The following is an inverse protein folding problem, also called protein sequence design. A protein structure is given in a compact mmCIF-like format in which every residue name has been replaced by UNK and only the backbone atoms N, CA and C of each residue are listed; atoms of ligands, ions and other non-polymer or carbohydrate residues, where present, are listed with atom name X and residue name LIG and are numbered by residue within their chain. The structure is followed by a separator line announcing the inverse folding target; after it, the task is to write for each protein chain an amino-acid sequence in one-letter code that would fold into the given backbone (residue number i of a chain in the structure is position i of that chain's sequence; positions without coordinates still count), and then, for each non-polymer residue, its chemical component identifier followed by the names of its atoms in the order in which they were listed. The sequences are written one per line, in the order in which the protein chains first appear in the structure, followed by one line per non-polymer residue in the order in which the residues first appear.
data_IF_281225289282
#
_entry.id   IF_281225289282
#
_cell.length_a   1.000
_cell.length_b   1.000
_cell.length_c   1.000
_cell.angle_alpha   90.00
_cell.angle_beta   90.00
_cell.angle_gamma   90.00
#
_symmetry.space_group_name_H-M   'P 1'
#
loop_
_entity.id
_entity.type
_entity.pdbx_description
1 polymer ?
#
# COMPACT_ATOMS: atom_id res chain seq x y z
N UNK A 1 -22.12 29.00 54.99
CA UNK A 1 -21.10 27.90 54.61
C UNK A 1 -21.96 27.33 53.45
N UNK A 2 -22.07 27.73 52.00
CA UNK A 2 -22.46 27.31 51.04
C UNK A 2 -21.58 26.38 50.00
N UNK A 3 -22.01 24.68 49.84
CA UNK A 3 -21.08 24.16 49.32
C UNK A 3 -21.07 24.23 47.90
N UNK A 4 -19.74 23.94 47.28
CA UNK A 4 -19.42 23.98 45.67
C UNK A 4 -19.99 23.09 45.00
N UNK A 5 -20.89 23.51 44.00
CA UNK A 5 -21.28 22.24 42.59
C UNK A 5 -20.42 21.50 42.51
N UNK A 6 -20.63 20.31 41.83
CA UNK A 6 -20.29 19.27 41.47
C UNK A 6 -19.81 19.57 40.17
N UNK A 7 -19.11 20.51 39.20
CA UNK A 7 -19.33 20.05 38.11
C UNK A 7 -18.47 18.70 37.52
N UNK A 8 -19.05 17.90 37.08
CA UNK A 8 -18.74 16.49 36.04
C UNK A 8 -17.75 16.97 35.04
N UNK A 9 -16.42 16.43 35.01
CA UNK A 9 -15.68 16.68 34.11
C UNK A 9 -15.24 15.39 33.59
N UNK A 10 -15.81 14.76 32.18
CA UNK A 10 -16.09 13.64 31.58
C UNK A 10 -15.06 13.72 30.34
N UNK A 11 -13.74 13.27 30.49
CA UNK A 11 -13.28 13.51 29.16
C UNK A 11 -13.20 11.81 29.34
N UNK A 12 -12.29 11.02 30.09
CA UNK A 12 -12.17 9.20 29.90
C UNK A 12 -13.19 8.92 30.29
N UNK A 13 -14.33 9.19 30.38
CA UNK A 13 -15.49 7.77 30.84
C UNK A 13 -15.59 7.06 29.99
N UNK A 14 -15.63 5.50 30.46
CA UNK A 14 -16.53 4.98 29.22
C UNK A 14 -17.97 5.27 29.50
N UNK A 15 -18.16 5.59 28.13
CA UNK A 15 -19.74 6.07 27.49
C UNK A 15 -20.48 4.75 27.85
N UNK A 16 -21.42 4.65 28.69
CA UNK A 16 -22.38 3.48 28.37
C UNK A 16 -22.94 3.35 27.78
N UNK A 17 -23.54 2.07 26.33
CA UNK A 17 -23.60 2.03 25.45
C UNK A 17 -24.90 2.81 25.32
N UNK A 18 -25.34 3.16 26.23
CA UNK A 18 -27.08 3.31 25.90
C UNK A 18 -26.99 4.95 25.97
N UNK A 19 -25.45 5.39 25.98
CA UNK A 19 -25.48 7.46 25.95
C UNK A 19 -25.14 7.50 24.62
N UNK A 20 -24.72 6.56 23.50
CA UNK A 20 -23.61 6.60 22.49
C UNK A 20 -25.16 6.70 21.24
N UNK A 21 -26.21 5.58 21.66
CA UNK A 21 -27.62 5.48 20.77
C UNK A 21 -28.27 6.78 21.09
N UNK A 22 -28.58 7.40 21.59
CA UNK A 22 -29.76 8.42 21.92
C UNK A 22 -29.15 9.85 21.00
N UNK A 23 -27.61 10.17 20.67
CA UNK A 23 -27.64 11.06 19.98
C UNK A 23 -27.51 10.43 18.79
N UNK A 24 -28.24 10.64 17.95
CA UNK A 24 -28.02 10.23 16.51
C UNK A 24 -26.75 10.36 15.98
N UNK A 25 -26.00 9.93 15.64
CA UNK A 25 -25.08 10.22 14.53
C UNK A 25 -25.43 10.71 13.32
N UNK A 26 -25.28 11.63 12.43
CA UNK A 26 -25.62 12.30 11.87
C UNK A 26 -25.38 11.71 10.31
N UNK A 27 -25.23 10.23 10.28
CA UNK A 27 -25.22 8.65 8.83
C UNK A 27 -26.31 9.83 7.72
N UNK A 28 -27.16 10.62 7.90
CA UNK A 28 -28.24 11.09 6.68
C UNK A 28 -27.09 12.02 6.28
N UNK A 29 -26.38 13.22 6.87
CA UNK A 29 -25.22 13.58 6.37
C UNK A 29 -23.72 13.21 5.11
N UNK A 30 -23.40 12.14 6.07
CA UNK A 30 -22.54 11.32 5.34
C UNK A 30 -23.08 10.45 3.99
N UNK A 31 -24.65 10.11 3.91
CA UNK A 31 -24.82 9.72 2.98
C UNK A 31 -25.70 10.45 1.77
N UNK A 32 -25.98 11.72 2.37
CA UNK A 32 -26.46 12.64 1.37
C UNK A 32 -25.82 13.45 0.34
N UNK A 33 -24.66 14.16 1.50
CA UNK A 33 -23.73 14.75 0.62
C UNK A 33 -23.06 14.21 -0.21
N UNK A 34 -22.54 13.02 0.01
CA UNK A 34 -21.13 12.45 -1.10
C UNK A 34 -21.76 11.29 -1.91
N UNK A 35 -22.99 10.37 -1.73
CA UNK A 35 -23.33 9.28 -1.74
C UNK A 35 -23.97 9.23 -3.56
N UNK A 36 -24.71 9.91 -4.05
CA UNK A 36 -25.70 10.15 -4.93
C UNK A 36 -25.11 10.61 -6.34
N UNK A 37 -23.49 10.91 -6.55
CA UNK A 37 -23.44 11.14 -7.69
C UNK A 37 -21.82 10.43 -8.11
N UNK A 38 -21.23 9.89 -7.24
CA UNK A 38 -20.09 8.38 -7.69
C UNK A 38 -20.22 7.16 -7.18
N UNK A 39 -20.95 6.78 -6.37
CA UNK A 39 -21.06 5.31 -6.02
C UNK A 39 -21.39 4.13 -6.82
N UNK A 40 -22.21 4.81 -7.70
CA UNK A 40 -22.69 3.59 -9.03
C UNK A 40 -21.66 2.94 -10.13
N UNK A 41 -20.21 4.32 -10.04
CA UNK A 41 -19.06 3.81 -10.70
C UNK A 41 -17.79 3.35 -9.79
N UNK A 42 -17.89 3.24 -8.53
CA UNK A 42 -16.88 2.78 -7.82
C UNK A 42 -16.83 1.12 -6.80
N UNK A 43 -17.86 0.86 -7.15
CA UNK A 43 -18.08 -0.53 -6.16
C UNK A 43 -16.97 -1.28 -6.02
N UNK A 44 -16.32 -0.96 -7.16
CA UNK A 44 -14.98 -2.15 -7.39
C UNK A 44 -13.60 -1.57 -6.36
N UNK A 45 -13.14 -0.87 -5.86
CA UNK A 45 -12.22 0.43 -5.19
C UNK A 45 -11.68 0.22 -3.69
N UNK A 46 -11.99 -0.60 -2.97
CA UNK A 46 -11.77 -0.95 -1.84
C UNK A 46 -11.15 -1.95 -1.12
N UNK A 47 -10.49 -2.51 -2.02
CA UNK A 47 -9.28 -3.61 -1.53
C UNK A 47 -7.81 -3.57 -1.80
N UNK A 48 -7.88 -2.35 -1.65
CA UNK A 48 -5.77 -2.23 -1.89
C UNK A 48 -5.67 -0.33 -2.26
N UNK A 49 -6.23 0.34 -1.57
CA UNK A 49 -5.66 2.28 -1.45
C UNK A 49 -4.71 1.97 -0.62
N UNK A 50 -3.95 2.04 -0.92
CA UNK A 50 -2.33 2.77 0.03
C UNK A 50 -2.10 3.75 -0.34
N UNK A 51 -2.81 4.92 -0.13
CA UNK A 51 -2.51 6.23 -0.53
C UNK A 51 -1.62 6.83 -1.69
N UNK A 52 -1.03 5.85 -2.71
CA UNK A 52 -0.59 5.80 -3.56
C UNK A 52 -1.10 6.35 -4.99
N UNK A 53 -1.52 6.64 -6.06
CA UNK A 53 -1.93 7.48 -7.34
C UNK A 53 -1.79 6.23 -7.89
N UNK A 54 -1.50 4.58 -7.93
CA UNK A 54 -1.87 3.63 -8.19
C UNK A 54 -3.02 3.04 -8.58
N UNK A 55 -3.74 2.63 -10.03
CA UNK A 55 -4.65 2.07 -10.31
C UNK A 55 -5.10 1.04 -9.28
N UNK A 56 -6.46 1.23 -8.88
CA UNK A 56 -6.97 0.05 -8.17
C UNK A 56 -6.50 -1.11 -8.46
N UNK A 57 -6.50 -2.08 -7.93
CA UNK A 57 -5.88 -3.49 -8.12
C UNK A 57 -7.32 -4.42 -8.87
N UNK A 58 -8.15 -4.05 -8.69
CA UNK A 58 -9.72 -4.28 -9.09
C UNK A 58 -10.30 -3.59 -10.44
N UNK A 59 -9.64 -2.95 -10.48
CA UNK A 59 -10.54 -2.40 -12.07
C UNK A 59 -10.06 -3.38 -13.56
N UNK A 60 -11.15 -3.89 -13.60
CA UNK A 60 -11.21 -4.56 -14.99
C UNK A 60 -10.46 -5.51 -15.65
N UNK A 61 -9.50 -5.63 -15.34
CA UNK A 61 -8.74 -6.87 -15.74
C UNK A 61 -9.14 -8.39 -15.68
N UNK A 62 -8.46 -8.56 -14.14
CA UNK A 62 -9.15 -9.79 -13.48
C UNK A 62 -10.29 -10.15 -13.34
N UNK A 63 -11.33 -9.22 -13.63
CA UNK A 63 -12.65 -9.77 -13.12
C UNK A 63 -12.99 -9.75 -14.72
N UNK A 64 -12.47 -9.16 -16.09
CA UNK A 64 -12.32 -9.36 -17.35
C UNK A 64 -11.69 -10.74 -17.31
N UNK A 65 -10.72 -11.40 -17.05
CA UNK A 65 -10.28 -12.59 -17.84
C UNK A 65 -10.84 -13.56 -16.90
N UNK A 66 -11.52 -13.49 -15.69
CA UNK A 66 -11.79 -14.37 -14.50
C UNK A 66 -13.16 -13.90 -14.03
N UNK A 67 -14.27 -14.08 -14.95
CA UNK A 67 -15.54 -13.47 -14.48
C UNK A 67 -16.22 -14.35 -13.38
N UNK A 68 -15.68 -15.17 -13.24
CA UNK A 68 -16.54 -16.32 -11.96
C UNK A 68 -15.54 -16.93 -11.16
N UNK A 69 -15.74 -17.37 -10.08
CA UNK A 69 -14.72 -18.30 -9.04
C UNK A 69 -14.48 -19.10 -9.57
N UNK A 70 -15.00 -20.27 -10.34
CA UNK A 70 -14.35 -20.90 -11.17
C UNK A 70 -13.48 -20.99 -12.04
N UNK A 71 -13.59 -19.53 -12.63
CA UNK A 71 -12.60 -19.39 -13.91
C UNK A 71 -11.02 -19.12 -13.01
N UNK A 72 -11.36 -18.52 -11.62
CA UNK A 72 -9.86 -18.13 -10.94
C UNK A 72 -9.85 -19.20 -10.59
N UNK A 73 -10.48 -20.52 -10.15
CA UNK A 73 -9.94 -21.41 -9.32
C UNK A 73 -9.09 -21.82 -10.27
N UNK A 74 -9.62 -22.33 -11.42
CA UNK A 74 -8.69 -22.96 -12.71
C UNK A 74 -7.73 -22.39 -13.15
N UNK A 75 -7.66 -21.17 -12.86
CA UNK A 75 -6.63 -20.29 -13.26
C UNK A 75 -5.20 -20.83 -12.44
N UNK A 76 -3.65 -20.57 -13.46
CA UNK A 76 -2.48 -21.10 -12.89
C UNK A 76 -2.23 -19.94 -11.81
N UNK A 77 -1.28 -20.34 -11.11
CA UNK A 77 -0.76 -19.36 -10.22
C UNK A 77 0.55 -17.99 -11.26
N UNK A 78 1.27 -18.51 -12.11
CA UNK A 78 1.56 -17.97 -13.09
C UNK A 78 0.73 -16.30 -14.10
N UNK A 79 -0.45 -17.12 -14.26
CA UNK A 79 -1.43 -16.00 -14.88
C UNK A 79 -1.66 -15.00 -14.25
N UNK A 80 -1.91 -15.84 -12.48
CA UNK A 80 -2.42 -14.55 -11.52
C UNK A 80 -1.51 -13.42 -11.22
N UNK A 81 -0.24 -14.32 -11.21
CA UNK A 81 1.14 -13.64 -11.03
C UNK A 81 1.51 -12.43 -12.35
N UNK A 82 1.28 -12.75 -13.60
CA UNK A 82 1.20 -12.07 -14.36
C UNK A 82 0.98 -10.62 -14.42
N UNK A 83 -0.70 -10.98 -14.59
CA UNK A 83 -1.85 -10.26 -14.13
C UNK A 83 -1.85 -8.72 -12.70
N UNK A 84 -0.72 -9.38 -12.04
CA UNK A 84 -0.65 -9.02 -10.38
C UNK A 84 1.15 -7.92 -10.77
N UNK A 85 1.34 -8.58 -12.19
CA UNK A 85 2.78 -7.99 -12.53
C UNK A 85 2.78 -6.54 -12.05
N UNK A 86 3.91 -6.14 -11.22
CA UNK A 86 4.22 -4.43 -10.94
C UNK A 86 3.42 -3.71 -10.05
N UNK A 87 2.23 -4.13 -9.62
CA UNK A 87 1.39 -3.67 -8.40
C UNK A 87 1.93 -3.87 -7.17
N UNK A 88 2.82 -4.85 -6.73
CA UNK A 88 3.36 -5.31 -5.36
C UNK A 88 1.95 -6.40 -4.71
N UNK A 89 2.51 -6.19 -3.28
CA UNK A 89 1.99 -7.32 -2.75
C UNK A 89 1.13 -8.62 -3.03
N UNK A 90 2.19 -9.47 -3.91
CA UNK A 90 1.69 -10.29 -4.65
C UNK A 90 1.18 -12.08 -3.89
N UNK A 91 1.50 -11.35 -2.50
CA UNK A 91 0.54 -12.27 -1.83
C UNK A 91 -0.96 -12.59 -1.85
N UNK A 92 -1.54 -11.15 -2.13
CA UNK A 92 -3.07 -10.98 -2.09
C UNK A 92 -3.18 -11.84 -3.11
N UNK A 93 -2.64 -11.39 -4.33
CA UNK A 93 -3.48 -12.31 -5.65
C UNK A 93 -3.42 -14.07 -5.28
N UNK A 94 -1.80 -14.43 -5.15
CA UNK A 94 -2.39 -15.71 -4.54
C UNK A 94 -3.26 -16.23 -3.86
N UNK A 95 -3.46 -15.45 -2.65
CA UNK A 95 -4.32 -15.98 -1.83
C UNK A 95 -5.56 -15.73 -1.97
N UNK A 96 -5.92 -14.88 -3.14
CA UNK A 96 -7.22 -15.02 -3.89
C UNK A 96 -7.56 -16.04 -4.69
N UNK A 97 -6.29 -16.37 -5.16
CA UNK A 97 -6.89 -17.65 -6.05
C UNK A 97 -6.90 -18.77 -5.11
N UNK A 98 -5.63 -18.94 -4.33
CA UNK A 98 -6.48 -20.09 -3.22
C UNK A 98 -7.34 -20.02 -2.52
N UNK A 99 -7.93 -18.65 -2.32
CA UNK A 99 -9.35 -18.66 -1.50
C UNK A 99 -10.45 -18.88 -2.86
N UNK A 100 -10.78 -18.92 -4.12
CA UNK A 100 -11.10 -19.25 -5.11
C UNK A 100 -11.44 -20.82 -5.33
N UNK A 101 -10.11 -21.51 -5.52
CA UNK A 101 -10.30 -22.47 -4.81
C UNK A 101 -10.44 -23.66 -3.99
N UNK A 102 -10.60 -23.01 -2.89
CA UNK A 102 -11.15 -23.83 -1.74
C UNK A 102 -12.69 -23.20 -1.55
N UNK A 103 -13.34 -22.18 -2.20
CA UNK A 103 -14.72 -22.02 -2.16
C UNK A 103 -15.28 -23.15 -2.91
N UNK A 104 -14.53 -23.46 -4.23
CA UNK A 104 -14.84 -24.45 -5.56
C UNK A 104 -15.03 -25.77 -5.35
N UNK A 105 -13.72 -26.00 -4.57
CA UNK A 105 -13.69 -27.52 -4.27
C UNK A 105 -13.99 -28.22 -2.86
N UNK A 106 -13.65 -27.23 -1.35
CA UNK A 106 -13.94 -27.77 -0.50
C UNK A 106 -15.65 -27.30 0.02
N UNK A 107 -16.05 -25.73 -0.18
CA UNK A 107 -17.25 -25.39 -0.04
C UNK A 107 -18.19 -25.54 -1.10
N UNK A 108 -18.07 -26.30 -2.23
CA UNK A 108 -19.29 -26.53 -2.92
C UNK A 108 -19.50 -25.64 -3.93
N UNK A 109 -19.13 -24.33 -3.87
CA UNK A 109 -19.05 -23.02 -4.84
C UNK A 109 -19.50 -22.13 -3.96
N UNK A 110 -19.94 -22.15 -2.48
CA UNK A 110 -21.02 -21.83 -1.73
C UNK A 110 -19.59 -20.99 -0.76
N UNK A 111 -19.73 -19.38 -1.06
CA UNK A 111 -19.09 -18.55 -0.19
C UNK A 111 -19.79 -18.37 1.22
N UNK A 112 -18.62 -18.23 1.93
CA UNK A 112 -18.92 -18.06 3.71
C UNK A 112 -19.23 -16.79 3.43
N UNK A 113 -20.69 -16.39 4.27
CA UNK A 113 -21.56 -14.85 4.44
C UNK A 113 -21.04 -13.96 6.04
N UNK A 114 -20.34 -14.89 6.65
CA UNK A 114 -19.96 -13.77 8.03
C UNK A 114 -18.91 -14.38 8.03
N UNK A 115 -18.33 -12.63 9.07
CA UNK A 115 -16.76 -12.67 8.91
C UNK A 115 -16.22 -13.69 10.01
N UNK A 116 -16.58 -14.23 10.49
CA UNK A 116 -16.35 -15.63 11.25
C UNK A 116 -15.76 -16.64 10.38
N UNK A 117 -16.73 -17.36 9.56
CA UNK A 117 -16.82 -18.22 8.90
C UNK A 117 -15.57 -17.85 7.94
N UNK A 118 -15.59 -16.37 6.95
CA UNK A 118 -14.54 -15.69 6.45
C UNK A 118 -13.59 -15.86 6.85
N UNK A 119 -12.96 -15.08 8.25
CA UNK A 119 -11.73 -15.53 8.40
C UNK A 119 -11.53 -16.86 8.87
N UNK A 120 -12.03 -17.52 9.03
CA UNK A 120 -11.93 -19.13 9.60
C UNK A 120 -10.99 -20.51 8.02
N UNK A 121 -11.91 -20.20 7.36
CA UNK A 121 -12.27 -20.94 6.18
C UNK A 121 -11.58 -20.21 5.10
N UNK A 122 -10.85 -19.11 4.97
CA UNK A 122 -10.60 -18.12 3.48
C UNK A 122 -8.98 -18.35 4.00
N UNK A 123 -8.19 -18.33 3.21
CA UNK A 123 -6.27 -18.30 3.24
C UNK A 123 -6.45 -16.79 2.99
N UNK A 124 -5.87 -16.07 4.21
CA UNK A 124 -5.61 -14.97 4.31
C UNK A 124 -6.41 -13.64 4.08
N UNK A 125 -7.74 -14.25 4.89
CA UNK A 125 -8.76 -13.46 5.20
C UNK A 125 -8.76 -13.13 6.39
N UNK A 126 -8.11 -12.42 6.81
CA UNK A 126 -8.09 -11.45 8.08
C UNK A 126 -9.30 -10.59 8.86
N UNK A 127 -9.80 -10.44 9.62
CA UNK A 127 -10.44 -9.60 10.21
C UNK A 127 -11.00 -8.55 9.68
N UNK A 128 -9.88 -7.69 9.45
CA UNK A 128 -10.39 -6.56 8.71
C UNK A 128 -11.17 -6.75 7.28
N UNK A 129 -10.48 -7.91 6.11
CA UNK A 129 -10.79 -8.56 4.88
C UNK A 129 -12.27 -8.83 5.24
N UNK A 130 -12.52 -9.94 6.55
CA UNK A 130 -13.60 -10.74 6.40
C UNK A 130 -14.63 -9.79 6.95
N UNK A 131 -14.85 -8.85 7.87
CA UNK A 131 -15.71 -7.62 8.26
C UNK A 131 -16.40 -7.05 7.10
N UNK A 132 -15.05 -6.90 6.35
CA UNK A 132 -15.64 -5.90 4.80
C UNK A 132 -16.24 -6.55 3.79
N UNK A 133 -16.06 -8.19 3.89
CA UNK A 133 -16.64 -8.88 2.40
C UNK A 133 -18.29 -8.90 3.63
N UNK A 134 -18.40 -9.46 4.60
CA UNK A 134 -19.43 -9.75 5.06
C UNK A 134 -20.40 -8.67 5.54
N UNK A 135 -19.88 -7.25 5.81
CA UNK A 135 -20.44 -6.37 5.66
C UNK A 135 -21.12 -5.42 4.63
N UNK A 136 -20.26 -5.63 3.49
CA UNK A 136 -20.58 -5.05 2.43
C UNK A 136 -21.18 -5.86 1.45
N UNK A 137 -21.18 -7.27 1.46
CA UNK A 137 -21.61 -8.19 0.37
C UNK A 137 -22.91 -8.56 1.07
N UNK A 138 -22.98 -9.01 2.03
CA UNK A 138 -24.00 -9.78 2.97
C UNK A 138 -24.92 -9.17 4.26
N UNK A 139 -24.49 -7.96 4.21
CA UNK A 139 -25.46 -7.01 4.99
C UNK A 139 -25.06 -7.39 6.29
N UNK A 140 -23.97 -8.44 6.94
CA UNK A 140 -23.83 -8.43 8.19
C UNK A 140 -23.13 -6.84 8.99
N UNK A 141 -24.07 -7.22 10.16
CA UNK A 141 -23.42 -6.01 11.28
C UNK A 141 -22.62 -6.18 11.89
N UNK A 142 -20.91 -5.69 11.30
CA UNK A 142 -20.16 -5.93 11.68
C UNK A 142 -19.08 -4.52 11.77
N UNK A 143 -18.62 -3.89 12.80
CA UNK A 143 -17.45 -2.74 12.28
C UNK A 143 -16.27 -3.38 11.64
N UNK A 144 -15.65 -2.46 10.83
CA UNK A 144 -14.45 -2.45 10.26
C UNK A 144 -13.58 -1.70 10.24
N UNK A 145 -12.07 -1.85 11.29
CA UNK A 145 -11.45 -1.27 11.36
C UNK A 145 -10.03 -1.29 9.87
N UNK A 146 -9.67 -0.29 9.40
CA UNK A 146 -8.47 -0.36 8.21
C UNK A 146 -7.94 0.74 9.32
N UNK A 147 -6.59 1.24 8.19
CA UNK A 147 -5.66 2.39 8.50
C UNK A 147 -6.19 3.53 8.58
N UNK A 148 -7.37 3.72 8.02
CA UNK A 148 -8.23 5.15 7.66
C UNK A 148 -9.31 5.25 8.59
N UNK A 149 -10.26 4.16 8.83
CA UNK A 149 -11.01 3.91 9.85
C UNK A 149 -10.20 4.46 11.23
N UNK A 150 -9.07 3.72 11.64
CA UNK A 150 -8.47 3.76 13.09
C UNK A 150 -8.21 5.07 13.17
N UNK A 151 -7.76 5.76 12.39
CA UNK A 151 -7.16 7.38 12.33
C UNK A 151 -8.42 7.91 12.39
N UNK A 152 -9.55 8.15 12.00
CA UNK A 152 -10.92 8.27 12.09
C UNK A 152 -11.33 8.69 13.40
N UNK A 153 -11.48 7.36 14.07
CA UNK A 153 -11.43 6.65 15.51
C UNK A 153 -10.82 7.60 16.57
N UNK A 154 -9.37 7.47 16.31
CA UNK A 154 -8.45 8.20 16.89
C UNK A 154 -8.57 9.55 17.13
N UNK A 155 -9.23 10.34 16.16
CA UNK A 155 -9.21 12.13 16.14
C UNK A 155 -10.96 12.36 16.38
N UNK A 156 -11.94 11.63 16.28
CA UNK A 156 -12.92 11.90 16.78
C UNK A 156 -13.19 11.31 18.25
N UNK A 157 -12.44 10.49 18.54
CA UNK A 157 -12.63 10.38 20.33
C UNK A 157 -11.47 10.81 21.11
N UNK A 158 -10.32 11.55 20.26
CA UNK A 158 -8.85 11.77 21.06
C UNK A 158 -7.99 10.75 21.87
N UNK A 159 -8.34 9.38 21.12
CA UNK A 159 -7.39 8.67 21.30
C UNK A 159 -5.83 8.85 20.78
N UNK A 160 -4.66 9.27 21.66
CA UNK A 160 -3.19 9.16 21.77
C UNK A 160 -2.36 8.70 21.86
N UNK A 161 -3.06 7.54 22.46
CA UNK A 161 -1.72 5.96 22.56
C UNK A 161 -1.78 5.66 21.06
N UNK A 162 -0.53 4.60 21.37
CA UNK A 162 -0.30 4.02 20.01
C UNK A 162 -1.41 2.93 19.67
N UNK A 163 -1.86 2.66 18.61
CA UNK A 163 -3.13 1.85 17.95
C UNK A 163 -2.42 0.45 17.93
N UNK A 164 -1.14 0.27 17.81
CA UNK A 164 -0.53 -1.26 17.46
C UNK A 164 -0.43 -2.05 19.24
N UNK A 165 -1.19 -1.04 19.73
CA UNK A 165 -1.33 -2.07 21.40
C UNK A 165 -2.53 -2.45 21.38
N UNK A 166 -2.36 -3.63 21.57
CA UNK A 166 -3.29 -4.68 22.21
C UNK A 166 -4.77 -4.13 22.72
N UNK A 167 -4.32 -3.50 23.30
CA UNK A 167 -6.06 -2.71 24.42
C UNK A 167 -6.69 -1.74 23.65
N UNK A 168 -5.75 -0.72 22.62
CA UNK A 168 -6.22 0.24 22.28
C UNK A 168 -6.64 -0.29 20.87
N UNK A 169 -5.99 -1.43 20.18
CA UNK A 169 -6.83 -2.17 19.41
C UNK A 169 -7.84 -2.63 19.22
N UNK A 170 -8.12 -2.92 20.36
CA UNK A 170 -9.68 -4.08 21.10
C UNK A 170 -10.48 -2.90 21.21
N UNK A 171 -10.28 -1.58 21.84
CA UNK A 171 -11.06 -0.35 22.27
C UNK A 171 -11.51 0.29 20.90
N UNK A 172 -10.92 0.65 19.90
CA UNK A 172 -11.06 0.95 18.01
C UNK A 172 -11.70 -0.02 17.43
N UNK A 173 -11.57 -1.47 17.39
CA UNK A 173 -12.59 -2.53 16.87
C UNK A 173 -13.87 -2.66 17.73
N UNK A 174 -14.06 -2.38 19.14
CA UNK A 174 -15.38 -2.20 19.92
C UNK A 174 -16.13 -1.34 19.74
N UNK A 175 -15.20 0.34 19.70
CA UNK A 175 -15.79 1.44 18.72
C UNK A 175 -16.52 0.91 17.32
N UNK A 176 -15.56 0.99 16.69
CA UNK A 176 -16.28 0.37 15.35
C UNK A 176 -17.56 -0.25 15.18
N UNK A 177 -17.35 -1.39 16.02
CA UNK A 177 -18.70 -2.55 16.23
C UNK A 177 -19.51 -1.47 16.86
N UNK A 178 -19.91 -0.89 17.61
CA UNK A 178 -20.77 0.03 18.28
C UNK A 178 -21.73 1.08 17.77
N UNK A 179 -20.88 1.71 16.49
CA UNK A 179 -20.95 2.65 15.49
C UNK A 179 -21.63 2.01 14.34
N UNK A 180 -21.83 1.18 13.99
CA UNK A 180 -21.96 0.49 12.83
C UNK A 180 -23.32 0.43 12.73
N UNK A 181 -23.98 1.09 11.21
CA UNK A 181 -25.86 1.19 11.38
C UNK A 181 -25.85 -0.09 10.98
N UNK A 182 -27.50 -1.04 11.69
CA UNK A 182 -27.98 -1.71 11.45
C UNK A 182 -28.26 -1.76 9.77
N UNK A 183 -29.04 -0.82 9.76
CA UNK A 183 -30.26 -1.07 8.34
C UNK A 183 -28.94 -0.68 7.27
N UNK A 184 -27.68 -0.36 7.37
CA UNK A 184 -26.71 0.22 6.12
C UNK A 184 -25.50 -0.01 6.68
N UNK A 185 -24.76 -1.31 7.10
CA UNK A 185 -23.57 -1.89 7.77
C UNK A 185 -22.24 -1.78 6.48
N UNK A 186 -22.62 -1.99 5.14
CA UNK A 186 -21.79 -1.68 3.84
C UNK A 186 -21.50 -0.77 4.00
N UNK A 187 -22.14 0.19 3.69
CA UNK A 187 -22.21 1.65 3.11
C UNK A 187 -21.95 2.54 4.50
N UNK A 188 -22.05 2.09 6.05
CA UNK A 188 -21.52 2.76 7.13
C UNK A 188 -19.83 2.81 6.93
N UNK A 189 -19.64 1.05 6.61
CA UNK A 189 -18.09 1.14 6.96
C UNK A 189 -16.90 0.88 5.99
N UNK A 190 -17.88 1.58 4.72
CA UNK A 190 -17.36 2.17 2.98
C UNK A 190 -17.11 3.86 3.55
N UNK A 191 -17.93 4.93 4.29
CA UNK A 191 -18.27 6.22 4.04
C UNK A 191 -16.74 6.23 4.96
N UNK A 192 -17.00 5.13 6.19
CA UNK A 192 -15.89 5.72 7.35
C UNK A 192 -14.25 5.69 6.88
N UNK A 193 -14.21 4.43 5.77
CA UNK A 193 -12.89 4.39 4.94
C UNK A 193 -12.60 5.53 4.48
N UNK A 194 -13.68 6.36 3.60
CA UNK A 194 -13.43 7.15 2.54
C UNK A 194 -13.11 8.57 3.11
N UNK A 195 -14.07 9.13 4.43
CA UNK A 195 -13.36 9.73 5.27
C UNK A 195 -12.31 9.85 5.62
N UNK A 196 -11.78 8.70 5.89
CA UNK A 196 -10.39 9.18 6.39
C UNK A 196 -9.35 8.93 5.06
N UNK A 197 -9.68 8.51 4.16
CA UNK A 197 -9.17 7.98 2.48
C UNK A 197 -8.93 9.47 2.06
N UNK A 198 -10.20 10.51 2.18
CA UNK A 198 -10.13 12.14 1.42
C UNK A 198 -10.15 13.24 2.41
N UNK A 199 -10.76 13.34 3.76
CA UNK A 199 -10.93 14.14 4.29
C UNK A 199 -9.96 14.52 5.80
N UNK A 200 -9.91 13.59 6.41
CA UNK A 200 -9.55 12.88 7.56
C UNK A 200 -8.24 12.31 7.03
N UNK A 201 -7.13 12.63 6.05
CA UNK A 201 -5.61 12.73 5.87
C UNK A 201 -4.84 12.45 6.81
N UNK A 202 -3.72 11.22 6.54
CA UNK A 202 -2.54 11.36 7.81
C UNK A 202 -1.95 12.73 7.71
N UNK A 203 -1.47 13.31 7.21
CA UNK A 203 -0.82 14.62 7.24
C UNK A 203 -1.04 16.40 6.88
N UNK A 204 -2.54 16.29 6.08
CA UNK A 204 -3.11 17.47 6.14
C UNK A 204 -4.91 17.44 5.91
N UNK A 205 -5.36 16.82 7.42
CA UNK A 205 -6.51 16.89 6.91
C UNK A 205 -7.89 18.32 6.67
N UNK A 206 -8.63 17.87 6.35
CA UNK A 206 -9.40 18.98 5.74
C UNK A 206 -10.78 19.08 6.34
N UNK A 207 -10.51 19.89 7.71
CA UNK A 207 -10.93 19.70 8.91
C UNK A 207 -12.39 20.32 8.79
N UNK A 208 -12.20 21.49 8.34
CA UNK A 208 -13.23 22.57 7.71
C UNK A 208 -14.12 22.00 6.50
N UNK A 209 -13.78 20.83 6.00
CA UNK A 209 -14.98 20.12 5.25
C UNK A 209 -15.77 18.95 5.76
N UNK A 210 -15.02 18.23 6.47
CA UNK A 210 -15.34 17.56 7.93
C UNK A 210 -16.88 17.29 8.31
N UNK A 211 -17.61 16.35 7.64
CA UNK A 211 -19.11 16.47 8.20
C UNK A 211 -18.74 15.86 9.70
N UNK A 212 -18.04 15.35 9.95
CA UNK A 212 -18.34 15.20 11.43
C UNK A 212 -17.29 16.01 12.56
N UNK A 213 -16.92 17.02 12.01
CA UNK A 213 -16.06 17.81 12.61
C UNK A 213 -16.65 18.75 14.06
N UNK A 214 -18.08 18.96 14.12
CA UNK A 214 -18.65 18.92 15.46
C UNK A 214 -18.45 18.04 16.61
N UNK A 215 -18.46 16.71 16.46
CA UNK A 215 -18.28 15.98 16.86
C UNK A 215 -17.15 14.88 17.79
N UNK A 216 -15.74 16.14 16.65
CA UNK A 216 -14.66 15.57 16.64
C UNK A 216 -13.71 16.21 17.97
N UNK A 217 -13.43 14.89 18.75
CA UNK A 217 -13.03 15.72 20.48
C UNK A 217 -11.66 16.05 20.23
N UNK A 218 -10.61 15.78 18.90
CA UNK A 218 -9.34 16.06 18.73
C UNK A 218 -8.94 17.56 17.79
N UNK A 219 -10.28 17.83 16.85
CA UNK A 219 -10.76 19.22 16.84
C UNK A 219 -10.95 20.37 17.31
N UNK A 220 -12.14 19.88 18.53
CA UNK A 220 -12.58 20.84 19.39
C UNK A 220 -11.33 20.73 20.50
N UNK A 221 -10.07 19.86 20.73
CA UNK A 221 -9.10 20.44 21.81
C UNK A 221 -8.35 21.42 20.80
N UNK A 222 -8.00 21.18 19.80
CA UNK A 222 -7.56 22.31 18.61
C UNK A 222 -8.20 23.81 18.96
N UNK A 223 -9.55 23.97 18.71
CA UNK A 223 -9.91 25.28 19.17
C UNK A 223 -9.93 25.80 20.81
N UNK A 224 -10.10 25.23 21.33
CA UNK A 224 -10.23 25.64 22.74
C UNK A 224 -8.47 25.81 23.16
N UNK A 225 -7.29 25.22 22.54
CA UNK A 225 -6.32 25.68 22.64
C UNK A 225 -6.10 26.90 21.85
N UNK A 226 -6.44 27.37 20.84
CA UNK A 226 -5.87 28.45 19.95
C UNK A 226 -7.14 29.55 21.15
N UNK A 227 -8.55 29.34 21.39
CA UNK A 227 -8.31 30.01 22.70
C UNK A 227 -8.09 30.50 23.56
N UNK A 228 -7.04 29.36 24.44
CA UNK A 228 -6.92 29.34 26.11
C UNK A 228 -5.36 30.15 25.29
N UNK A 229 -4.85 30.50 24.28
CA UNK A 229 -3.63 31.26 23.72
C UNK A 229 -4.28 33.06 23.98
N UNK A 230 -5.42 33.32 24.51
CA UNK A 230 -5.86 34.49 24.55
C UNK A 230 -5.41 34.80 26.30
N UNK A 231 -5.37 35.97 26.63
CA UNK A 231 -4.83 36.22 27.85
C UNK A 231 -5.85 36.12 29.10
N UNK A 232 -5.98 35.72 29.58
CA UNK A 232 -6.97 35.43 30.86
C UNK A 232 -7.98 33.89 30.82
N UNK A 233 -7.35 32.92 29.38
CA UNK A 233 -8.24 31.68 29.58
C UNK A 233 -7.77 30.96 30.38
N UNK A 234 -8.87 29.65 31.34
CA UNK A 234 -8.54 28.48 32.13
C UNK A 234 -7.33 27.89 31.45
N UNK A 235 -6.57 27.15 32.52
CA UNK A 235 -6.17 26.50 32.39
C UNK A 235 -6.44 24.95 31.41
N UNK A 236 -6.50 24.20 30.62
CA UNK A 236 -6.69 23.01 29.78
C UNK A 236 -6.32 21.91 31.08
N UNK A 237 -7.18 21.57 31.91
CA UNK A 237 -7.19 20.35 32.24
C UNK A 237 -7.20 18.97 31.49
N UNK A 238 -6.24 18.39 31.20
CA UNK A 238 -6.06 16.96 30.42
C UNK A 238 -6.57 15.74 31.67
N UNK A 239 -7.08 14.69 31.08
CA UNK A 239 -7.95 13.27 31.78
C UNK A 239 -7.83 13.33 32.87
N UNK A 240 -9.09 12.92 33.52
CA UNK A 240 -9.19 13.44 34.84
C UNK A 240 -8.67 12.00 36.04
N UNK A 241 -8.53 11.06 34.84
CA UNK A 241 -7.32 10.21 35.84
C UNK A 241 -5.72 11.15 35.68
N UNK A 242 -5.03 10.47 36.84
CA UNK A 242 -3.54 11.03 36.75
C UNK A 242 -3.10 10.36 35.24
N UNK A 243 -2.72 11.63 34.27
CA UNK A 243 -1.52 11.17 32.97
C UNK A 243 -1.05 9.87 33.08
N UNK A 244 -0.46 9.57 34.12
CA UNK A 244 0.04 7.94 33.62
C UNK A 244 -0.81 6.45 34.43
N UNK A 245 -1.96 6.92 34.18
CA UNK A 245 -2.20 5.59 34.37
C UNK A 245 -4.19 5.61 33.08
N UNK A 246 -3.95 6.53 32.46
CA UNK A 246 -4.88 6.44 30.94
C UNK A 246 -3.96 5.83 29.83
N UNK A 247 -4.13 4.68 29.51
CA UNK A 247 -3.45 3.76 28.72
C UNK A 247 -4.00 4.24 27.08
N UNK A 248 -5.24 5.44 26.96
CA UNK A 248 -5.65 5.94 25.47
C UNK A 248 -5.36 7.23 25.51
N UNK A 249 -4.60 8.49 26.12
CA UNK A 249 -4.42 8.81 25.90
C UNK A 249 -2.74 9.31 25.74
N UNK A 250 -2.57 10.39 24.80
CA UNK A 250 -1.14 10.81 24.50
C UNK A 250 -0.08 10.59 25.44
N UNK A 251 1.04 9.51 25.14
CA UNK A 251 1.69 9.08 26.07
C UNK A 251 2.84 10.80 26.63
N UNK A 252 3.19 10.00 28.17
CA UNK A 252 4.23 11.24 28.11
C UNK A 252 5.20 11.66 27.50
N UNK A 253 5.88 10.59 27.15
CA UNK A 253 6.84 10.98 26.13
C UNK A 253 6.73 11.05 24.82
N UNK A 254 5.80 11.63 24.30
CA UNK A 254 5.38 12.32 23.12
C UNK A 254 4.14 13.33 23.79
N UNK A 255 4.15 14.38 24.65
CA UNK A 255 3.03 15.42 24.69
C UNK A 255 2.77 15.65 23.65
N UNK A 256 1.67 16.67 24.15
CA UNK A 256 0.69 17.31 23.05
C UNK A 256 1.45 18.26 22.50
N UNK A 257 1.27 18.47 20.88
CA UNK A 257 2.14 19.54 19.79
C UNK A 257 1.37 20.29 19.47
N UNK A 258 1.38 21.50 19.75
CA UNK A 258 0.61 22.36 19.29
C UNK A 258 0.57 22.82 17.99
N UNK A 259 1.84 22.52 17.02
CA UNK A 259 2.63 22.61 15.68
C UNK A 259 1.56 21.46 14.66
N UNK A 260 1.07 20.11 15.70
CA UNK A 260 0.74 19.14 15.16
C UNK A 260 -0.65 18.97 14.67
N UNK A 261 -1.84 19.98 15.75
CA UNK A 261 -2.72 20.04 15.58
C UNK A 261 -4.07 18.65 15.97
N UNK A 262 -4.23 18.17 15.46
CA UNK A 262 -5.83 17.27 15.15
C UNK A 262 -4.63 15.79 14.72
N UNK A 263 -3.58 16.18 13.97
CA UNK A 263 -2.41 14.83 13.83
C UNK A 263 -1.51 14.72 14.61
N UNK A 264 -2.11 14.61 15.97
CA UNK A 264 -1.32 14.46 17.29
C UNK A 264 -2.07 12.98 17.77
N UNK A 265 -3.27 12.79 16.97
CA UNK A 265 -3.84 11.60 17.45
C UNK A 265 -3.98 10.82 15.97
N UNK A 266 -3.78 9.40 15.75
CA UNK A 266 -2.78 8.71 16.79
C UNK A 266 -1.15 8.84 17.16
N UNK A 267 -0.76 8.79 17.93
CA UNK A 267 0.84 9.31 18.47
C UNK A 267 1.19 7.45 17.75
N UNK A 268 1.89 7.39 16.65
CA UNK A 268 2.58 6.01 16.16
C UNK A 268 3.78 6.16 17.11
N UNK A 269 4.18 4.49 17.43
CA UNK A 269 5.29 3.70 17.35
C UNK A 269 6.56 4.52 16.61
N UNK A 270 7.69 4.25 17.28
CA UNK A 270 8.92 4.85 15.96
C UNK A 270 8.67 3.43 15.00
N UNK A 271 8.71 3.65 13.42
CA UNK A 271 9.15 2.24 12.84
C UNK A 271 10.56 1.87 13.45
N UNK A 272 10.42 0.54 13.56
CA UNK A 272 11.90 -0.22 13.44
C UNK A 272 11.85 0.37 12.07
N UNK A 273 13.73 0.32 11.48
CA UNK A 273 13.99 0.67 10.04
C UNK A 273 14.12 -1.03 9.44
N UNK A 274 13.69 -0.89 8.17
CA UNK A 274 14.09 -1.93 6.89
C UNK A 274 15.05 -3.00 7.74
N UNK A 275 15.17 -4.39 7.41
CA UNK A 275 16.05 -4.54 7.58
C UNK A 275 16.99 -4.74 6.10
N UNK A 276 18.25 -4.43 6.18
CA UNK A 276 18.92 -4.34 5.16
C UNK A 276 19.32 -5.22 4.50
N UNK A 277 19.47 -5.47 3.38
CA UNK A 277 20.04 -7.03 2.38
C UNK A 277 20.47 -6.96 1.43
N UNK A 278 21.50 -7.56 1.05
CA UNK A 278 22.32 -7.54 -0.24
C UNK A 278 22.31 -8.80 -1.50
N UNK A 279 22.05 -8.62 -2.48
CA UNK A 279 22.05 -9.61 -3.53
C UNK A 279 23.03 -8.88 -4.62
N UNK A 280 23.84 -10.47 -5.42
CA UNK A 280 23.82 -10.01 -6.36
C UNK A 280 23.49 -10.04 -7.76
N UNK A 281 23.18 -9.99 -8.88
CA UNK A 281 21.68 -10.40 -9.89
C UNK A 281 22.60 -9.92 -11.07
N UNK A 282 22.49 -11.11 -12.06
CA UNK A 282 23.26 -11.40 -13.01
C UNK A 282 22.14 -11.52 -14.25
N UNK A 283 22.33 -10.46 -15.06
CA UNK A 283 21.82 -10.57 -16.54
C UNK A 283 22.01 -11.81 -17.38
N UNK A 284 21.72 -12.77 -17.46
CA UNK A 284 22.78 -14.05 -18.43
C UNK A 284 22.11 -13.98 -19.51
N UNK A 285 22.90 -12.96 -21.01
CA UNK A 285 22.04 -13.26 -22.14
C UNK A 285 22.71 -14.33 -23.33
N UNK A 286 21.74 -14.77 -23.39
CA UNK A 286 22.56 -15.63 -25.00
C UNK A 286 22.17 -14.90 -26.17
N UNK A 287 23.52 -14.62 -27.15
CA UNK A 287 23.34 -13.87 -28.25
C UNK A 287 22.27 -14.71 -29.40
N UNK A 288 21.40 -14.10 -30.13
CA UNK A 288 20.95 -14.61 -31.34
C UNK A 288 21.34 -14.39 -33.16
N UNK A 289 21.10 -15.50 -33.89
CA UNK A 289 21.61 -14.61 -35.16
C UNK A 289 20.72 -13.06 -35.90
N UNK A 290 19.48 -13.39 -35.32
CA UNK A 290 18.41 -12.47 -35.57
C UNK A 290 17.85 -12.14 -34.12
N UNK A 291 17.37 -10.73 -34.10
CA UNK A 291 16.46 -10.27 -33.04
C UNK A 291 17.16 -9.66 -31.72
N UNK A 292 16.53 -9.78 -30.72
CA UNK A 292 16.77 -9.14 -29.32
C UNK A 292 17.31 -10.77 -28.71
N UNK A 293 18.68 -10.08 -27.35
CA UNK A 293 19.04 -12.04 -27.20
C UNK A 293 17.99 -12.44 -26.11
N UNK A 294 18.10 -13.64 -26.05
CA UNK A 294 17.66 -14.34 -25.23
C UNK A 294 18.41 -14.41 -23.81
N UNK A 295 17.56 -13.97 -22.63
CA UNK A 295 17.43 -13.44 -21.42
C UNK A 295 17.33 -15.13 -20.47
N UNK A 296 18.19 -15.33 -19.32
CA UNK A 296 17.53 -16.45 -18.33
C UNK A 296 16.87 -15.86 -17.10
N UNK A 297 15.93 -16.73 -17.04
CA UNK A 297 15.10 -16.51 -15.52
C UNK A 297 15.37 -17.67 -15.34
N UNK A 298 15.06 -17.57 -13.87
CA UNK A 298 14.74 -18.38 -12.31
C UNK A 298 13.54 -18.12 -11.90
N UNK A 299 12.81 -19.26 -11.74
CA UNK A 299 11.40 -18.97 -10.64
C UNK A 299 12.21 -19.22 -9.16
N UNK A 300 11.02 -18.07 -8.51
CA UNK A 300 11.57 -17.97 -6.52
C UNK A 300 10.38 -19.33 -6.50
N UNK A 301 11.10 -19.63 -5.51
CA UNK A 301 10.24 -20.68 -4.55
C UNK A 301 9.23 -20.27 -4.06
N UNK A 302 7.55 -21.49 -4.19
CA UNK A 302 6.43 -20.72 -3.47
C UNK A 302 5.81 -20.46 -2.46
N UNK A 303 7.34 -20.18 -1.83
CA UNK A 303 6.97 -19.76 -0.26
C UNK A 303 8.08 -18.61 0.03
N UNK A 304 7.96 -17.50 0.81
CA UNK A 304 8.94 -16.31 1.06
C UNK A 304 8.46 -15.34 0.31
N UNK A 305 9.10 -14.29 0.24
CA UNK A 305 9.24 -13.05 0.05
C UNK A 305 9.38 -13.40 -1.78
N UNK A 306 8.22 -12.70 -2.63
CA UNK A 306 7.92 -12.77 -4.14
C UNK A 306 7.91 -14.45 -4.79
N UNK A 307 6.97 -15.34 -3.33
CA UNK A 307 6.80 -16.07 -4.43
C UNK A 307 6.66 -16.52 -5.69
N UNK A 308 6.67 -17.77 -6.06
CA UNK A 308 6.18 -17.98 -7.37
C UNK A 308 6.64 -16.63 -8.80
N UNK A 309 7.23 -15.92 -8.53
CA UNK A 309 7.79 -14.86 -9.55
C UNK A 309 8.81 -14.82 -10.42
N UNK A 310 9.20 -14.73 -11.17
CA UNK A 310 10.65 -15.10 -12.18
C UNK A 310 11.15 -13.57 -11.96
N UNK A 311 12.66 -13.69 -11.66
CA UNK A 311 13.83 -12.64 -11.46
C UNK A 311 15.08 -13.64 -12.13
N UNK A 312 16.07 -12.53 -12.20
CA UNK A 312 17.01 -13.23 -13.07
C UNK A 312 18.42 -13.29 -11.92
N UNK A 313 19.14 -14.92 -12.52
CA UNK A 313 20.08 -15.50 -11.61
C UNK A 313 20.34 -14.60 -10.38
N UNK A 314 20.24 -14.95 -9.13
CA UNK A 314 20.75 -13.75 -7.81
C UNK A 314 21.43 -14.65 -6.67
N UNK A 315 22.48 -14.50 -6.42
CA UNK A 315 22.78 -14.51 -4.53
C UNK A 315 22.73 -14.07 -3.87
N UNK A 316 22.40 -14.20 -2.62
CA UNK A 316 22.34 -13.14 -1.04
C UNK A 316 23.67 -13.37 -1.07
N UNK A 317 24.19 -11.77 -0.74
CA UNK A 317 25.38 -11.83 -0.36
C UNK A 317 25.10 -11.48 1.15
N UNK A 318 26.41 -12.18 2.07
CA UNK A 318 26.83 -11.76 3.05
C UNK A 318 27.86 -10.80 2.61
N UNK A 319 28.32 -9.75 4.15
CA UNK A 319 28.47 -8.24 3.65
C UNK A 319 30.43 -8.07 2.58
N UNK A 320 31.08 -9.79 2.89
CA UNK A 320 32.39 -9.80 2.73
C UNK A 320 32.62 -10.22 0.89
N UNK A 321 32.88 -9.04 0.32
CA UNK A 321 33.19 -8.36 -1.27
C UNK A 321 33.39 -9.67 -2.00
N UNK A 322 34.37 -10.25 -1.62
CA UNK A 322 35.83 -11.23 -2.05
C UNK A 322 35.19 -12.40 -2.59
N UNK A 323 33.78 -12.79 -1.94
CA UNK A 323 32.82 -14.18 -2.24
C UNK A 323 31.90 -14.15 -3.18
N UNK A 324 31.80 -12.80 -3.19
CA UNK A 324 30.37 -12.49 -4.15
C UNK A 324 30.35 -12.65 -5.67
N UNK A 325 31.50 -12.60 -6.25
CA UNK A 325 31.85 -12.82 -7.72
C UNK A 325 31.76 -14.69 -7.86
N UNK A 326 32.31 -15.34 -6.62
CA UNK A 326 32.85 -16.82 -7.04
C UNK A 326 31.43 -17.46 -6.89
N UNK A 327 30.27 -17.10 -5.86
CA UNK A 327 28.94 -17.15 -5.85
C UNK A 327 27.61 -17.32 -6.71
N UNK A 328 28.00 -16.55 -7.56
CA UNK A 328 27.09 -15.58 -8.31
C UNK A 328 27.39 -16.48 -10.21
N UNK A 329 29.17 -16.76 -9.96
CA UNK A 329 29.94 -17.42 -11.36
C UNK A 329 29.17 -19.02 -10.62
N UNK A 330 29.65 -19.73 -9.76
CA UNK A 330 28.51 -21.03 -9.27
C UNK A 330 27.36 -20.93 -9.84
N UNK A 331 26.19 -20.09 -9.55
CA UNK A 331 24.85 -20.26 -9.57
C UNK A 331 24.84 -20.05 -11.00
N UNK A 332 25.28 -19.01 -11.71
CA UNK A 332 25.05 -19.13 -13.19
C UNK A 332 25.74 -20.28 -14.00
N UNK A 333 26.85 -20.94 -13.60
CA UNK A 333 27.64 -21.79 -14.20
C UNK A 333 26.14 -23.44 -13.72
N UNK A 334 25.94 -23.18 -12.51
CA UNK A 334 24.77 -24.50 -12.21
C UNK A 334 23.71 -24.18 -13.49
N UNK A 335 23.28 -22.63 -13.91
CA UNK A 335 22.24 -23.23 -14.70
C UNK A 335 21.99 -23.01 -16.41
N UNK A 336 23.40 -22.49 -16.66
CA UNK A 336 23.85 -22.60 -17.65
C UNK A 336 24.69 -23.59 -18.17
N UNK A 337 25.32 -24.58 -17.43
CA UNK A 337 26.39 -25.33 -17.81
C UNK A 337 28.10 -24.11 -17.77
N UNK A 338 29.27 -25.13 -18.49
CA UNK A 338 30.59 -24.27 -18.22
C UNK A 338 30.58 -23.13 -18.59
N UNK A 339 30.80 -22.91 -17.95
CA UNK A 339 31.43 -21.12 -18.27
C UNK A 339 32.91 -20.32 -18.58
N UNK A 340 33.62 -21.30 -19.06
CA UNK A 340 35.39 -20.95 -18.88
C UNK A 340 35.55 -19.43 -19.41
N UNK A 341 36.15 -18.83 -18.68
CA UNK A 341 37.12 -17.30 -18.13
C UNK A 341 35.52 -16.53 -18.28
N UNK A 342 33.96 -16.79 -17.93
CA UNK A 342 33.26 -15.74 -17.56
C UNK A 342 34.00 -15.07 -17.08
N UNK A 343 33.85 -13.32 -16.97
CA UNK A 343 33.74 -12.36 -16.03
C UNK A 343 32.40 -11.84 -16.11
N UNK A 344 31.80 -11.52 -15.41
CA UNK A 344 30.61 -10.67 -14.82
C UNK A 344 30.58 -9.43 -15.25
N UNK A 345 30.44 -8.89 -16.36
CA UNK A 345 30.81 -7.17 -16.01
C UNK A 345 29.36 -6.23 -15.10
N UNK A 346 29.96 -5.33 -14.03
CA UNK A 346 28.79 -4.73 -12.88
C UNK A 346 28.81 -3.59 -14.11
N UNK A 347 27.38 -3.21 -13.77
CA UNK A 347 26.33 -2.30 -14.61
C UNK A 347 26.27 -1.00 -13.49
N UNK A 348 25.65 -1.67 -12.36
CA UNK A 348 25.77 -0.51 -11.09
C UNK A 348 24.77 -1.14 -9.61
N UNK A 349 24.01 -0.49 -9.31
CA UNK A 349 22.92 -0.95 -8.33
C UNK A 349 21.77 -0.90 -8.58
N UNK A 350 20.96 -1.57 -7.78
CA UNK A 350 19.33 -1.06 -7.79
C UNK A 350 18.95 -1.49 -6.16
N UNK A 351 18.33 -0.19 -5.15
CA UNK A 351 18.06 -0.54 -4.13
C UNK A 351 16.57 -0.44 -4.25
N UNK A 352 15.84 -1.17 -4.02
CA UNK A 352 14.75 -1.23 -3.69
C UNK A 352 13.81 -1.91 -2.20
N UNK A 353 12.98 -0.90 -1.94
CA UNK A 353 12.35 -0.98 -0.74
C UNK A 353 11.19 -1.65 -0.43
N UNK A 354 10.98 -3.00 0.20
CA UNK A 354 9.73 -3.93 0.43
C UNK A 354 9.39 -3.77 1.99
N UNK A 355 8.35 -3.30 2.24
CA UNK A 355 7.65 -3.00 3.61
C UNK A 355 8.91 -3.08 4.81
N UNK A 356 9.69 -4.04 4.93
CA UNK A 356 10.09 -4.29 5.98
C UNK A 356 12.16 -4.64 5.29
N UNK A 357 11.71 -4.60 4.73
CA UNK A 357 13.48 -4.84 4.11
C UNK A 357 13.60 -3.94 3.07
N UNK A 358 15.15 -3.42 2.80
CA UNK A 358 15.94 -2.93 2.18
C UNK A 358 16.42 -2.99 1.32
N UNK A 359 16.55 -4.37 -0.02
CA UNK A 359 17.33 -4.94 -0.69
C UNK A 359 18.19 -4.29 -1.60
N UNK A 360 19.63 -4.13 -1.57
CA UNK A 360 20.39 -3.56 -2.46
C UNK A 360 20.58 -5.00 -3.48
N UNK A 361 20.51 -4.71 -5.28
CA UNK A 361 21.10 -5.40 -5.95
C UNK A 361 22.18 -4.92 -6.80
N UNK A 362 23.36 -5.79 -6.34
CA UNK A 362 24.35 -5.54 -7.14
C UNK A 362 24.29 -5.95 -8.93
N UNK A 363 24.36 -5.41 -9.67
CA UNK A 363 23.61 -5.71 -11.10
C UNK A 363 25.09 -5.86 -11.91
N UNK A 364 24.91 -7.85 -12.65
CA UNK A 364 25.96 -7.56 -12.96
C UNK A 364 25.20 -7.93 -14.72
N UNK A 365 26.02 -7.97 -15.83
CA UNK A 365 25.43 -8.57 -16.91
C UNK A 365 26.82 -10.25 -17.70
N UNK A 366 26.41 -10.73 -18.34
CA UNK A 366 27.23 -11.79 -18.51
C UNK A 366 26.55 -12.30 -19.94
N UNK A 367 26.85 -12.11 -21.19
CA UNK A 367 27.11 -12.40 -22.64
C UNK A 367 27.68 -14.02 -22.39
N UNK A 368 26.78 -15.01 -23.32
CA UNK A 368 27.41 -16.34 -23.28
C UNK A 368 28.11 -16.22 -24.74
N UNK A 369 29.37 -16.93 -24.60
CA UNK A 369 29.90 -16.70 -26.11
C UNK A 369 29.60 -18.35 -27.03
N UNK A 370 29.53 -17.86 -28.22
CA UNK A 370 29.38 -18.34 -29.49
C UNK A 370 27.60 -18.91 -30.12
N UNK A 371 27.49 -19.36 -30.90
CA UNK A 371 26.10 -19.60 -31.55
C UNK A 371 25.91 -21.20 -31.68
N UNK A 372 26.26 -21.54 -30.25
CA UNK A 372 25.71 -22.99 -29.70
C UNK A 372 24.25 -22.81 -29.31
N UNK A 373 23.49 -24.32 -29.68
CA UNK A 373 22.01 -24.07 -29.85
C UNK A 373 22.23 -24.01 -28.14
N UNK A 374 21.06 -23.07 -27.86
CA UNK A 374 20.89 -22.39 -26.15
C UNK A 374 20.67 -24.18 -25.47
N UNK A 375 21.28 -24.70 -24.44
CA UNK A 375 20.77 -25.55 -24.16
C UNK A 375 19.60 -25.17 -23.23
N UNK A 376 19.12 -26.10 -23.24
CA UNK A 376 17.64 -26.07 -22.40
C UNK A 376 17.49 -25.79 -20.96
N UNK A 377 16.69 -25.04 -20.22
CA UNK A 377 17.02 -24.20 -19.51
C UNK A 377 16.44 -25.41 -18.18
N UNK A 378 16.86 -24.98 -16.83
CA UNK A 378 16.87 -26.26 -16.36
C UNK A 378 15.75 -26.35 -15.32
N UNK A 379 15.33 -26.84 -14.58
CA UNK A 379 13.78 -26.97 -14.28
C UNK A 379 13.19 -25.92 -13.49
N UNK A 380 12.54 -24.83 -13.62
CA UNK A 380 12.45 -23.80 -12.58
C UNK A 380 13.30 -22.25 -13.73
N UNK A 381 13.42 -23.04 -14.78
CA UNK A 381 14.65 -21.72 -15.21
C UNK A 381 14.19 -21.58 -16.60
N UNK A 382 13.97 -20.58 -17.58
CA UNK A 382 13.45 -20.14 -19.05
C UNK A 382 14.08 -19.08 -19.65
N UNK A 383 14.61 -19.69 -20.53
CA UNK A 383 14.70 -18.26 -21.81
C UNK A 383 13.92 -17.51 -22.12
N UNK A 384 13.94 -16.44 -22.05
CA UNK A 384 12.86 -15.32 -22.84
C UNK A 384 13.37 -14.29 -23.32
N UNK A 385 12.62 -14.08 -24.30
CA UNK A 385 13.08 -12.60 -25.18
C UNK A 385 12.64 -11.56 -24.49
N UNK A 386 13.31 -10.28 -24.67
CA UNK A 386 12.61 -8.94 -24.41
C UNK A 386 11.07 -8.83 -24.15
N UNK A 387 10.65 -9.23 -25.19
CA UNK A 387 9.12 -8.76 -25.26
C UNK A 387 8.46 -9.87 -23.87
N UNK A 388 8.52 -10.86 -24.24
CA UNK A 388 8.20 -12.01 -22.71
C UNK A 388 8.54 -12.04 -21.71
N UNK A 389 9.67 -11.01 -21.54
CA UNK A 389 9.95 -10.78 -20.25
C UNK A 389 9.05 -9.39 -19.60
N UNK A 390 8.63 -8.54 -20.57
CA UNK A 390 7.71 -7.55 -20.15
C UNK A 390 6.21 -8.02 -19.55
N UNK A 391 6.08 -9.40 -20.66
CA UNK A 391 4.52 -10.02 -20.01
C UNK A 391 4.79 -10.60 -19.17
N UNK A 392 6.05 -11.13 -18.79
CA UNK A 392 6.36 -12.41 -17.52
C UNK A 392 6.04 -11.57 -16.50
N UNK A 393 5.76 -12.35 -15.16
CA UNK A 393 5.64 -12.17 -14.01
C UNK A 393 6.51 -12.06 -13.23
N UNK A 394 6.71 -11.04 -13.74
CA UNK A 394 8.24 -10.27 -12.57
C UNK A 394 8.09 -9.12 -11.51
N UNK A 395 8.91 -8.98 -10.73
CA UNK A 395 8.40 -8.13 -9.79
C UNK A 395 9.14 -6.49 -10.05
N UNK A 396 8.63 -5.70 -9.66
CA UNK A 396 9.39 -4.63 -9.78
C UNK A 396 10.50 -4.05 -9.87
N UNK A 397 11.30 -4.72 -8.85
CA UNK A 397 12.75 -4.84 -8.69
C UNK A 397 13.36 -5.61 -9.97
N UNK A 398 12.63 -6.56 -10.11
CA UNK A 398 13.47 -6.85 -11.31
C UNK A 398 13.60 -5.80 -12.74
N UNK A 399 12.35 -5.28 -13.09
CA UNK A 399 12.03 -4.32 -13.86
C UNK A 399 12.91 -3.26 -14.26
N UNK A 400 13.62 -2.81 -12.42
CA UNK A 400 14.39 -2.01 -12.55
C UNK A 400 15.95 -2.35 -12.76
N UNK A 401 16.12 -3.39 -12.41
CA UNK A 401 17.30 -4.08 -12.85
C UNK A 401 17.29 -4.56 -14.16
N UNK A 402 16.39 -5.03 -15.24
CA UNK A 402 16.55 -4.63 -16.45
C UNK A 402 16.70 -3.49 -17.05
N UNK A 403 16.33 -1.84 -16.48
CA UNK A 403 16.09 -1.57 -16.82
C UNK A 403 17.99 -0.59 -16.97
N UNK A 404 18.22 -0.99 -15.77
CA UNK A 404 19.82 -1.08 -15.69
C UNK A 404 20.69 -1.43 -17.08
N UNK A 405 20.37 -2.71 -17.46
CA UNK A 405 21.09 -3.19 -18.51
C UNK A 405 20.76 -2.69 -19.37
N UNK A 406 19.28 -2.42 -19.83
CA UNK A 406 19.30 -1.93 -21.16
C UNK A 406 20.14 -0.63 -21.32
N UNK A 407 19.62 0.25 -20.67
CA UNK A 407 20.27 1.71 -19.99
C UNK A 407 21.86 1.36 -20.60
N UNK A 408 22.85 0.52 -20.22
CA UNK A 408 23.92 0.31 -20.27
C UNK A 408 24.35 -0.30 -21.52
N UNK A 409 23.97 -1.01 -22.30
CA UNK A 409 23.45 -1.40 -23.05
C UNK A 409 23.14 -0.36 -24.36
N UNK A 410 22.75 0.31 -24.40
CA UNK A 410 21.98 1.43 -25.13
C UNK A 410 23.11 2.34 -25.29
N UNK A 411 23.85 2.62 -24.17
CA UNK A 411 25.22 3.48 -24.10
C UNK A 411 26.40 2.80 -24.61
N UNK A 412 26.50 2.02 -24.75
CA UNK A 412 27.84 0.89 -25.19
C UNK A 412 27.59 1.26 -26.80
N UNK A 413 25.99 1.38 -27.24
CA UNK A 413 25.66 1.09 -28.92
C UNK A 413 26.65 2.82 -29.06
N UNK A 414 26.31 3.50 -28.63
CA UNK A 414 26.99 5.40 -28.80
C UNK A 414 28.33 5.72 -28.80
N UNK A 415 29.21 4.32 -28.29
CA UNK A 415 30.33 4.61 -28.39
C UNK A 415 30.85 5.49 -29.22
N UNK A 416 32.17 6.31 -28.44
CA UNK A 416 32.83 7.58 -29.19
C UNK A 416 32.22 9.11 -29.44
N UNK A 417 32.16 9.54 -28.23
CA UNK A 417 32.22 11.44 -28.25
C UNK A 417 33.25 11.45 -26.26
N UNK A 418 34.39 11.73 -26.56
CA UNK A 418 34.84 12.04 -25.05
C UNK A 418 33.81 12.82 -24.34
N UNK A 419 34.25 12.83 -23.14
CA UNK A 419 33.80 13.91 -21.97
C UNK A 419 34.39 15.09 -21.85
N UNK A 420 33.54 15.63 -22.58
CA UNK A 420 34.21 17.42 -22.02
C UNK A 420 33.27 17.40 -20.23
N UNK A 421 34.39 18.19 -19.92
CA UNK A 421 34.43 18.65 -18.50
C UNK A 421 33.42 19.74 -18.37
N UNK A 422 32.60 19.46 -17.51
CA UNK A 422 31.92 20.40 -17.21
C UNK A 422 31.47 21.15 -15.96
N UNK A 423 31.79 22.02 -15.17
CA UNK A 423 31.73 23.41 -14.04
C UNK A 423 30.60 22.73 -13.51
N UNK A 424 30.72 23.00 -12.27
CA UNK A 424 29.23 22.90 -11.38
C UNK A 424 28.78 24.01 -11.37
N UNK A 425 27.43 24.14 -12.25
CA UNK A 425 26.48 25.03 -11.75
C UNK A 425 24.57 24.54 -11.33
N UNK A 426 24.43 25.17 -10.14
CA UNK A 426 23.33 24.81 -9.32
C UNK A 426 22.49 24.97 -9.77
N UNK A 427 21.60 24.53 -9.97
CA UNK A 427 19.83 24.73 -9.98
C UNK A 427 19.17 23.30 -10.60
N UNK A 428 18.10 22.62 -9.54
CA UNK A 428 17.71 21.40 -9.71
C UNK A 428 16.65 22.13 -10.24
N UNK A 429 16.41 21.63 -11.90
CA UNK A 429 14.93 21.70 -12.51
C UNK A 429 14.40 20.18 -12.07
N UNK A 430 13.04 20.71 -11.70
CA UNK A 430 11.86 19.67 -11.15
C UNK A 430 11.55 18.65 -12.45
N UNK A 431 11.25 17.24 -12.03
CA UNK A 431 11.73 15.93 -12.70
C UNK A 431 10.18 16.41 -13.64
N UNK A 432 10.91 15.51 -14.72
CA UNK A 432 9.52 15.44 -15.94
C UNK A 432 7.62 15.20 -15.41
N UNK A 433 8.13 14.35 -14.66
CA UNK A 433 6.93 13.70 -13.76
C UNK A 433 5.74 14.58 -13.16
N UNK A 434 6.52 15.37 -12.22
CA UNK A 434 5.57 17.06 -11.70
C UNK A 434 4.83 17.79 -12.26
N UNK A 435 6.14 17.77 -13.43
CA UNK A 435 5.41 18.95 -14.87
C UNK A 435 4.19 18.40 -15.25
N UNK A 436 3.77 17.18 -15.43
CA UNK A 436 2.84 16.20 -15.94
C UNK A 436 1.31 16.83 -14.81
N UNK A 437 1.70 16.64 -13.86
CA UNK A 437 0.75 16.96 -12.44
C UNK A 437 0.24 17.95 -12.44
N UNK A 438 1.08 18.99 -12.63
CA UNK A 438 0.76 20.49 -12.56
C UNK A 438 0.01 21.20 -13.83
N UNK A 439 -0.05 20.69 -14.75
CA UNK A 439 -1.15 20.65 -15.91
C UNK A 439 -2.30 20.14 -15.94
N UNK A 440 -2.28 18.93 -14.71
CA UNK A 440 -3.75 18.36 -14.53
C UNK A 440 -4.40 19.25 -13.00
N UNK A 441 -4.20 20.36 -13.07
CA UNK A 441 -4.92 21.26 -11.80
C UNK A 441 -4.71 22.68 -12.40
N UNK A 442 -4.65 22.91 -13.58
CA UNK A 442 -5.04 24.43 -13.42
C UNK A 442 -6.40 24.48 -14.02
N UNK A 443 -7.14 25.50 -13.65
CA UNK A 443 -8.59 25.63 -13.30
C UNK A 443 -9.42 26.27 -15.19
N UNK A 444 -9.57 25.63 -15.57
CA UNK A 444 -10.31 26.05 -17.15
C UNK A 444 -10.90 27.45 -17.54
N UNK A 445 -10.69 28.21 -17.72
CA UNK A 445 -11.20 29.84 -17.48
C UNK A 445 -12.30 29.20 -18.78
N UNK A 446 -13.35 29.45 -18.76
CA UNK A 446 -14.21 29.80 -19.86
C UNK A 446 -14.03 30.30 -20.79
N UNK A 447 -13.77 30.32 -22.03
CA UNK A 447 -13.60 31.14 -23.21
C UNK A 447 -15.15 31.69 -23.45
N UNK A 448 -15.44 32.82 -23.19
CA UNK A 448 -16.51 33.53 -23.57
C UNK A 448 -16.12 33.57 -25.25
N UNK A 449 -17.00 32.70 -26.46
CA UNK A 449 -17.58 33.15 -27.60
C UNK A 449 -18.58 34.58 -27.52
N UNK A 450 -18.13 35.34 -28.78
CA UNK A 450 -18.58 36.45 -29.10
C UNK A 450 -19.93 36.22 -29.82
N UNK A 451 -21.04 36.59 -29.62
CA UNK A 451 -21.71 36.54 -30.58
C UNK A 451 -21.94 37.78 -31.48
N UNK A 452 -22.04 37.39 -32.92
CA UNK A 452 -22.19 38.27 -33.85
C UNK A 452 -23.45 38.13 -34.43
N UNK A 453 -24.67 39.08 -33.72
CA UNK A 453 -25.62 39.97 -34.59
C UNK A 453 -25.35 40.42 -35.85
N UNK A 454 -26.07 39.85 -37.58
CA UNK A 454 -25.82 40.73 -38.11
C UNK A 454 -27.28 40.47 -39.31
N UNK A 455 -28.45 41.23 -39.28
CA UNK A 455 -29.92 40.63 -40.23
C UNK A 455 -30.42 40.02 -40.29
#
# INVERSE_FOLDING_TARGET
MARPSRREKSYCRPLSPRTICSETWPMSRLSEGTCSAGMTKRSGTYLGEDGSSRRPIWTGEPMLKWPTLQDLANASLEEVNQLWSGLGYYSRGRRLQEGARKVVEELGGHMPRTAETLQQLLPGVGRYTAGAIASIAFDQVTGVVDGNVLRVLCRVRAVGADPSSTLVSHHLWSLAHQLVDPARPGDFNQAAMELGATVCTPQHPLCSQCPVQSLCQAYQRVEREQLSALPGSPDIEECALKTRQCQLCLPPTKPWDPALGVTNFPRKASRRPPREEYSATCVLEHPRATGSPLILLVQRPNSGLLAGLWEFPSVTLEPSEQHQHKALLRELQRLSGPLPGARPQHLGEVIHIFSHIKLTYQVYSLALEGQTPVAPAPPGARWLTWEEFHSAAVSTAMKKVFRVYEDHRRGTRKGSKRPRMSTPSSRKKPSRGQQILDSFFQPRIPTDTPNSTAQ
#
